data_IF_545214621993
#
_entry.id   IF_545214621993
#
_cell.length_a   1.000
_cell.length_b   1.000
_cell.length_c   1.000
_cell.angle_alpha   90.00
_cell.angle_beta   90.00
_cell.angle_gamma   90.00
#
_symmetry.space_group_name_H-M   'P 1'
#
loop_
_entity.id
_entity.type
_entity.pdbx_description
1 polymer ?
#
# COMPACT_ATOMS: atom_id res chain seq x y z
N UNK A 1 -35.33 -19.76 43.05
CA UNK A 1 -34.42 -19.76 41.85
C UNK A 1 -34.88 -18.30 41.33
N UNK A 2 -33.75 -17.37 42.09
CA UNK A 2 -33.66 -16.20 41.49
C UNK A 2 -32.93 -15.76 40.18
N UNK A 3 -33.90 -15.64 39.07
CA UNK A 3 -32.48 -14.96 38.02
C UNK A 3 -32.26 -13.96 38.30
N UNK A 4 -31.50 -13.60 38.25
CA UNK A 4 -30.50 -12.17 38.45
C UNK A 4 -30.62 -11.51 36.86
N UNK A 5 -30.78 -10.84 36.60
CA UNK A 5 -30.54 -10.41 34.82
C UNK A 5 -29.74 -9.55 35.22
N UNK A 6 -28.54 -9.96 34.05
CA UNK A 6 -27.15 -9.63 33.37
C UNK A 6 -27.53 -8.05 32.92
N UNK A 7 -27.60 -7.34 34.13
CA UNK A 7 -27.47 -5.58 32.70
C UNK A 7 -26.47 -5.57 32.34
N UNK A 8 -26.15 -5.78 31.00
CA UNK A 8 -25.14 -5.71 30.36
C UNK A 8 -25.03 -3.58 30.22
N UNK A 9 -24.45 -3.25 30.86
CA UNK A 9 -24.64 -1.55 30.62
C UNK A 9 -23.50 -1.58 29.41
N UNK A 10 -24.18 -1.50 28.52
CA UNK A 10 -23.45 -0.70 27.43
C UNK A 10 -22.73 0.75 27.59
N UNK A 11 -21.59 0.46 27.88
CA UNK A 11 -20.81 2.18 28.13
C UNK A 11 -20.33 2.87 26.79
N UNK A 12 -21.74 3.67 26.12
CA UNK A 12 -21.74 4.59 25.40
C UNK A 12 -20.48 5.61 25.52
N UNK A 13 -19.27 4.84 25.99
CA UNK A 13 -17.86 5.83 25.81
C UNK A 13 -18.31 7.23 24.99
N UNK A 14 -18.70 8.25 24.92
CA UNK A 14 -18.84 9.33 24.18
C UNK A 14 -17.56 9.04 22.97
N UNK A 15 -17.34 9.19 21.88
CA UNK A 15 -16.49 9.16 21.34
C UNK A 15 -15.67 10.64 21.34
N UNK A 16 -14.58 10.57 22.42
CA UNK A 16 -13.54 11.85 22.40
C UNK A 16 -12.96 12.80 20.98
N UNK A 17 -13.61 13.48 20.31
CA UNK A 17 -13.15 13.99 19.47
C UNK A 17 -12.17 14.46 19.08
N UNK A 18 -11.16 13.97 18.51
CA UNK A 18 -9.79 14.50 17.85
C UNK A 18 -10.00 15.40 16.57
N UNK A 19 -9.18 16.29 17.40
CA UNK A 19 -8.95 17.49 16.12
C UNK A 19 -7.49 17.62 15.53
N UNK A 20 -7.65 18.46 14.32
CA UNK A 20 -6.24 17.96 13.31
C UNK A 20 -5.37 19.25 14.12
N UNK A 21 -4.08 19.15 14.11
CA UNK A 21 -3.43 19.62 14.60
C UNK A 21 -2.85 21.17 13.44
N UNK A 22 -2.66 22.27 14.17
CA UNK A 22 -2.23 23.59 13.25
C UNK A 22 -0.33 23.34 13.08
N UNK A 23 -0.47 23.09 11.95
CA UNK A 23 1.00 23.47 11.93
C UNK A 23 1.21 25.17 11.66
N UNK A 24 2.48 25.57 12.80
CA UNK A 24 2.94 26.61 13.02
C UNK A 24 4.34 27.17 12.04
N UNK A 25 5.13 26.28 11.13
CA UNK A 25 6.17 26.86 10.63
C UNK A 25 6.00 25.17 9.61
N UNK A 26 7.09 25.30 8.59
CA UNK A 26 7.47 24.17 7.45
C UNK A 26 9.01 24.70 7.19
N UNK A 27 9.54 23.56 6.99
CA UNK A 27 11.11 24.12 6.28
C UNK A 27 11.27 22.76 5.78
N UNK A 28 11.86 23.04 4.59
CA UNK A 28 12.51 21.60 3.84
C UNK A 28 13.89 21.42 4.11
N UNK A 29 14.37 20.19 4.67
CA UNK A 29 15.69 19.69 4.88
C UNK A 29 16.46 19.54 3.41
N UNK A 30 15.66 18.53 2.08
CA UNK A 30 15.98 18.32 1.74
C UNK A 30 15.03 18.19 0.86
N UNK A 31 15.38 17.82 -0.39
CA UNK A 31 14.46 17.94 -2.06
C UNK A 31 15.43 17.23 -2.90
N UNK A 32 16.04 16.43 -2.71
CA UNK A 32 16.35 15.11 -3.70
C UNK A 32 14.99 14.39 -4.41
N UNK A 33 15.90 13.87 -5.17
CA UNK A 33 14.82 12.93 -6.15
C UNK A 33 14.81 11.37 -4.99
N UNK A 34 13.36 10.97 -4.49
CA UNK A 34 13.02 9.86 -3.82
C UNK A 34 13.72 10.53 -2.28
N UNK A 35 14.13 11.57 -1.92
CA UNK A 35 14.09 12.08 -0.62
C UNK A 35 13.56 13.29 -0.28
N UNK A 36 12.62 13.83 0.00
CA UNK A 36 11.90 15.29 0.07
C UNK A 36 11.63 14.87 1.62
N UNK A 37 12.43 15.68 2.29
CA UNK A 37 11.85 15.37 3.69
C UNK A 37 11.93 16.85 4.10
N UNK A 38 10.80 17.06 5.15
CA UNK A 38 10.46 18.75 5.81
C UNK A 38 10.30 18.36 7.34
N UNK A 39 10.66 19.64 7.90
CA UNK A 39 10.44 20.02 9.23
C UNK A 39 9.61 20.45 9.35
N UNK A 40 8.44 19.97 10.09
CA UNK A 40 7.26 20.73 10.87
C UNK A 40 7.34 21.39 12.11
N UNK A 41 6.98 22.58 12.64
CA UNK A 41 6.37 22.68 14.42
C UNK A 41 5.16 22.52 14.15
N UNK A 42 4.53 22.06 15.08
CA UNK A 42 3.00 21.88 15.06
C UNK A 42 3.00 22.02 16.70
N UNK A 43 0.98 22.65 16.84
CA UNK A 43 0.58 22.85 17.87
C UNK A 43 -0.68 21.91 18.28
N UNK A 44 -0.78 21.10 18.66
CA UNK A 44 -2.18 20.25 19.56
C UNK A 44 -3.45 21.04 20.01
N UNK A 45 -4.15 20.10 19.84
CA UNK A 45 -5.44 21.17 20.45
C UNK A 45 -5.29 21.16 21.77
N UNK A 46 -4.59 20.98 22.62
CA UNK A 46 -4.54 21.19 24.06
C UNK A 46 -3.46 22.37 24.34
N UNK A 47 -2.69 23.03 22.97
CA UNK A 47 -1.66 23.92 23.21
C UNK A 47 -0.76 23.71 23.13
N UNK A 48 -0.15 22.15 23.12
CA UNK A 48 1.61 21.85 23.19
C UNK A 48 2.13 21.90 22.02
N UNK A 49 3.09 22.28 21.74
CA UNK A 49 3.67 22.76 20.18
C UNK A 49 4.78 21.42 20.85
N UNK A 50 4.78 20.79 19.78
CA UNK A 50 5.89 19.93 18.96
C UNK A 50 6.81 20.76 18.02
N UNK A 51 8.05 21.07 18.76
CA UNK A 51 8.84 21.82 17.60
C UNK A 51 9.38 21.27 16.99
N UNK A 52 9.42 20.26 16.61
CA UNK A 52 10.45 19.32 15.67
C UNK A 52 9.49 18.06 15.35
N UNK A 53 8.64 18.41 13.92
CA UNK A 53 7.51 16.76 13.94
C UNK A 53 8.61 16.51 11.98
N UNK A 54 9.36 15.34 11.91
CA UNK A 54 9.41 14.83 10.44
C UNK A 54 8.58 14.30 9.88
N UNK A 55 8.89 14.86 8.28
CA UNK A 55 7.85 14.49 7.01
C UNK A 55 8.28 13.93 5.86
N UNK A 56 8.28 12.56 5.54
CA UNK A 56 8.72 12.35 4.46
C UNK A 56 7.76 12.26 3.26
N UNK A 57 7.97 13.53 2.50
CA UNK A 57 6.96 13.86 1.38
C UNK A 57 7.36 12.50 -0.05
N UNK A 58 6.59 11.72 -0.54
CA UNK A 58 6.18 10.46 -1.45
C UNK A 58 5.28 11.04 -2.31
N UNK A 59 5.10 10.91 -3.74
CA UNK A 59 3.90 10.68 -4.84
C UNK A 59 3.10 9.50 -4.09
N UNK A 60 2.21 9.41 -5.00
CA UNK A 60 1.04 8.47 -4.21
C UNK A 60 1.46 7.10 -5.00
N UNK A 61 1.54 6.08 -4.17
CA UNK A 61 1.54 4.68 -4.90
C UNK A 61 0.56 4.03 -5.10
N UNK A 62 0.92 2.98 -5.96
CA UNK A 62 -0.51 2.16 -6.33
C UNK A 62 0.50 0.49 -5.84
N UNK A 63 -0.49 -0.70 -5.73
CA UNK A 63 -0.19 -1.77 -5.76
C UNK A 63 -1.22 -2.72 -6.39
N UNK A 64 -0.80 -3.38 -7.16
CA UNK A 64 -2.29 -4.61 -8.03
C UNK A 64 -2.25 -5.91 -7.53
N UNK A 65 -3.03 -6.79 -6.94
CA UNK A 65 -3.29 -7.69 -6.69
C UNK A 65 -4.11 -8.19 -8.32
N UNK A 66 -3.33 -8.89 -8.82
CA UNK A 66 -3.83 -9.25 -10.14
C UNK A 66 -4.03 -10.97 -9.78
N UNK A 67 -5.10 -11.37 -10.73
CA UNK A 67 -5.59 -12.69 -11.06
C UNK A 67 -5.87 -12.81 -12.53
N UNK A 68 -4.94 -13.63 -13.06
CA UNK A 68 -5.11 -14.36 -14.71
C UNK A 68 -6.61 -15.18 -14.88
N UNK A 69 -6.88 -15.30 -15.99
CA UNK A 69 -7.95 -16.00 -16.24
C UNK A 69 -8.23 -17.43 -15.81
N UNK A 70 -6.92 -17.83 -15.87
CA UNK A 70 -6.82 -19.05 -15.20
C UNK A 70 -6.93 -19.68 -13.45
N UNK A 71 -6.94 -18.23 -12.95
CA UNK A 71 -6.74 -17.83 -11.33
C UNK A 71 -5.57 -17.62 -11.14
N UNK A 72 -4.37 -18.21 -11.92
CA UNK A 72 -3.07 -17.47 -10.65
C UNK A 72 -2.87 -16.26 -10.91
N UNK A 73 -2.36 -15.91 -9.49
CA UNK A 73 -2.07 -14.98 -8.64
C UNK A 73 -0.54 -14.26 -9.07
N UNK A 74 -0.67 -12.75 -10.23
CA UNK A 74 0.87 -12.30 -10.64
C UNK A 74 1.66 -12.21 -9.22
N UNK A 75 2.56 -12.42 -8.72
CA UNK A 75 3.73 -12.38 -7.81
C UNK A 75 4.92 -11.17 -8.75
N UNK A 76 5.90 -10.64 -8.12
CA UNK A 76 7.19 -10.14 -8.67
C UNK A 76 8.24 -10.96 -7.33
N UNK A 77 9.47 -10.99 -7.81
CA UNK A 77 10.57 -10.69 -6.81
C UNK A 77 11.56 -9.63 -6.92
N UNK A 78 11.74 -9.06 -6.13
CA UNK A 78 12.34 -7.86 -6.28
C UNK A 78 13.95 -7.55 -5.23
N UNK A 79 14.96 -7.17 -5.44
CA UNK A 79 15.89 -7.02 -4.17
C UNK A 79 15.69 -5.63 -3.49
N UNK A 80 15.61 -5.38 -2.53
CA UNK A 80 15.07 -4.02 -1.91
C UNK A 80 16.01 -3.60 -1.36
N UNK A 81 17.17 -2.83 -1.39
CA UNK A 81 18.16 -2.18 -1.05
C UNK A 81 18.14 -1.75 0.44
N UNK A 82 17.10 -0.90 0.54
CA UNK A 82 17.19 -0.51 1.97
C UNK A 82 16.72 -1.25 3.22
N UNK A 83 16.33 -2.79 2.83
CA UNK A 83 16.15 -3.62 3.70
C UNK A 83 17.52 -5.33 3.53
N UNK A 84 18.24 -4.75 2.46
CA UNK A 84 19.18 -5.59 1.86
C UNK A 84 18.50 -7.08 1.48
N UNK A 85 17.11 -7.36 0.88
CA UNK A 85 16.96 -8.71 0.54
C UNK A 85 15.80 -8.76 -0.11
N UNK A 86 16.00 -9.97 -1.37
CA UNK A 86 15.27 -10.13 -2.46
C UNK A 86 14.10 -10.65 -1.30
N UNK A 87 12.69 -9.44 -1.99
CA UNK A 87 11.38 -10.32 -1.35
C UNK A 87 10.29 -10.33 -2.19
N UNK A 88 9.18 -10.97 -2.18
CA UNK A 88 8.00 -11.06 -2.77
C UNK A 88 7.02 -9.88 -2.98
N UNK A 89 6.38 -9.72 -3.85
CA UNK A 89 6.16 -8.51 -4.14
C UNK A 89 4.94 -8.69 -4.75
N UNK A 90 3.74 -7.41 -4.68
CA UNK A 90 2.58 -7.42 -5.55
C UNK A 90 3.73 -6.56 -6.58
N UNK A 91 2.82 -6.20 -8.04
CA UNK A 91 3.07 -5.31 -9.04
C UNK A 91 2.68 -3.86 -8.24
N UNK A 92 3.77 -3.31 -8.22
CA UNK A 92 3.46 -1.66 -7.82
C UNK A 92 4.16 -0.66 -8.04
N UNK A 93 3.95 0.69 -8.14
CA UNK A 93 5.02 1.48 -8.64
C UNK A 93 4.24 2.74 -8.21
N UNK A 94 4.98 3.89 -8.48
CA UNK A 94 4.32 5.31 -8.22
C UNK A 94 3.82 6.29 -9.31
N UNK A 95 2.16 6.90 -9.11
CA UNK A 95 1.64 7.75 -9.68
C UNK A 95 2.29 8.49 -10.63
N UNK A 96 2.21 8.23 -11.56
CA UNK A 96 3.07 9.73 -12.25
C UNK A 96 1.99 10.47 -12.17
N UNK A 97 2.88 12.29 -12.12
CA UNK A 97 2.02 13.43 -12.75
C UNK A 97 1.34 13.47 -14.49
N UNK A 98 1.89 12.74 -15.00
CA UNK A 98 1.14 12.25 -16.27
C UNK A 98 0.01 11.27 -16.16
N UNK A 99 -0.02 9.98 -15.18
CA UNK A 99 -1.11 9.62 -15.43
C UNK A 99 -2.56 9.93 -14.61
N UNK A 100 -3.41 10.23 -15.19
CA UNK A 100 -5.07 10.93 -15.16
C UNK A 100 -5.41 10.61 -13.82
N UNK A 101 -5.36 9.21 -13.07
CA UNK A 101 -5.43 8.31 -12.14
C UNK A 101 -4.90 7.57 -11.62
N UNK A 102 -4.55 6.85 -10.23
CA UNK A 102 -4.41 5.94 -9.31
C UNK A 102 -4.15 4.75 -10.31
N UNK A 103 -5.87 4.57 -10.54
CA UNK A 103 -5.98 3.15 -11.65
C UNK A 103 -5.42 2.92 -12.86
N UNK A 104 -5.30 4.15 -13.86
CA UNK A 104 -4.58 4.37 -14.87
C UNK A 104 -2.66 4.27 -14.43
N UNK A 105 -2.61 4.50 -13.33
CA UNK A 105 -0.67 4.42 -13.15
C UNK A 105 -0.83 2.66 -12.72
N UNK A 106 -2.17 2.22 -12.65
CA UNK A 106 -1.67 1.11 -12.03
C UNK A 106 -1.61 -0.35 -13.05
N UNK A 107 -2.70 0.32 -13.98
CA UNK A 107 -2.89 -0.76 -15.59
C UNK A 107 -1.19 -0.30 -16.62
N UNK A 108 -0.56 0.85 -16.05
CA UNK A 108 0.33 1.16 -16.94
C UNK A 108 1.24 0.28 -15.94
N UNK A 109 1.86 0.07 -14.80
CA UNK A 109 2.64 -0.25 -13.95
C UNK A 109 1.92 -2.23 -14.20
N UNK A 110 0.96 -2.51 -14.04
CA UNK A 110 1.26 -4.04 -14.42
C UNK A 110 1.71 -4.45 -15.83
N UNK A 111 1.31 -3.43 -16.71
CA UNK A 111 1.64 -4.03 -18.09
C UNK A 111 2.70 -3.79 -18.65
N UNK A 112 3.69 -2.48 -18.06
CA UNK A 112 5.57 -2.46 -18.15
C UNK A 112 5.59 -3.71 -17.34
N UNK A 113 5.68 -3.72 -16.15
CA UNK A 113 6.40 -4.62 -15.68
C UNK A 113 6.26 -6.21 -15.71
N UNK A 114 5.08 -6.82 -16.10
CA UNK A 114 4.96 -7.99 -15.97
C UNK A 114 4.04 -8.12 -17.46
N UNK A 115 3.57 -7.27 -18.40
CA UNK A 115 2.93 -7.59 -19.59
C UNK A 115 1.18 -8.10 -19.33
N UNK A 116 1.27 -8.13 -18.67
CA UNK A 116 -0.48 -8.42 -18.62
C UNK A 116 -1.04 -7.20 -18.08
N UNK A 117 -2.89 -7.38 -18.52
CA UNK A 117 -3.59 -6.40 -18.83
C UNK A 117 -4.90 -6.75 -19.17
N UNK A 118 -5.89 -6.00 -19.77
CA UNK A 118 -6.95 -6.18 -20.01
C UNK A 118 -7.32 -6.67 -18.45
N UNK A 119 -8.63 -7.03 -18.08
CA UNK A 119 -9.39 -7.90 -17.23
C UNK A 119 -10.18 -7.24 -16.47
N UNK A 120 -10.80 -7.10 -15.45
CA UNK A 120 -11.81 -6.29 -14.65
C UNK A 120 -11.19 -5.76 -13.55
N UNK A 121 -11.51 -3.82 -12.86
CA UNK A 121 -10.32 -3.70 -12.25
C UNK A 121 -11.31 -3.07 -11.31
N UNK A 122 -10.97 -2.71 -10.20
CA UNK A 122 -11.94 -2.27 -8.68
C UNK A 122 -10.86 -2.21 -7.52
N UNK A 123 -10.98 -0.74 -7.25
CA UNK A 123 -10.42 -0.09 -6.21
C UNK A 123 -10.47 -1.19 -4.74
N UNK A 124 -9.53 -1.64 -3.91
CA UNK A 124 -9.90 -2.53 -3.06
C UNK A 124 -9.03 -2.08 -1.82
N UNK A 125 -8.18 -1.31 -1.45
CA UNK A 125 -7.94 -1.03 -0.51
C UNK A 125 -6.68 0.73 -0.84
N UNK A 126 -7.19 1.49 0.63
CA UNK A 126 -6.29 2.71 0.49
C UNK A 126 -5.45 2.31 1.84
N UNK A 127 -4.18 2.49 2.16
CA UNK A 127 -3.44 2.54 2.77
C UNK A 127 -1.88 3.18 3.24
N UNK A 128 -1.87 3.71 4.38
CA UNK A 128 -0.54 4.17 4.55
C UNK A 128 0.75 3.28 4.93
N UNK A 129 1.86 3.22 4.31
CA UNK A 129 2.67 2.91 4.17
C UNK A 129 3.41 2.37 6.08
N UNK A 130 3.74 4.65 6.18
CA UNK A 130 4.23 5.03 7.94
C UNK A 130 3.16 6.06 8.22
N UNK A 131 2.18 6.19 8.44
CA UNK A 131 1.43 7.36 9.30
C UNK A 131 2.00 8.12 9.59
N UNK A 132 2.90 7.37 10.42
CA UNK A 132 3.47 8.98 11.54
C UNK A 132 4.73 9.78 10.83
N UNK A 133 5.50 9.34 9.48
CA UNK A 133 6.01 10.15 9.16
C UNK A 133 5.80 10.75 7.09
N UNK A 134 5.35 9.29 6.74
CA UNK A 134 5.26 9.71 5.36
C UNK A 134 3.43 10.65 5.05
N UNK A 135 3.67 11.47 3.87
CA UNK A 135 2.69 12.03 3.53
C UNK A 135 1.26 11.60 2.70
N UNK A 136 2.08 10.30 2.31
CA UNK A 136 1.56 9.56 0.77
C UNK A 136 0.59 8.56 1.20
N UNK A 137 -0.07 7.79 0.44
CA UNK A 137 -1.08 6.93 0.59
C UNK A 137 -0.43 6.21 -0.53
N UNK A 138 -1.19 4.57 -0.24
CA UNK A 138 -0.84 3.75 -1.45
C UNK A 138 -2.23 3.33 -1.72
N UNK A 139 -2.63 3.35 -3.22
CA UNK A 139 -3.96 2.63 -3.97
C UNK A 139 -3.55 1.53 -4.00
N UNK A 140 -4.88 0.14 -3.90
CA UNK A 140 -4.46 -0.78 -4.10
C UNK A 140 -5.82 -1.50 -4.74
N UNK A 141 -5.71 -1.84 -5.97
CA UNK A 141 -6.55 -2.54 -6.78
C UNK A 141 -6.05 -4.36 -6.77
N UNK A 142 -7.73 -4.61 -7.01
CA UNK A 142 -8.10 -6.03 -7.82
C UNK A 142 -7.92 -5.94 -9.44
N UNK A 143 -7.33 -6.44 -9.89
CA UNK A 143 -7.40 -6.70 -11.06
C UNK A 143 -7.95 -8.69 -11.54
N UNK A 144 -8.98 -8.38 -12.35
CA UNK A 144 -9.46 -9.97 -12.65
C UNK A 144 -9.68 -10.12 -13.53
N UNK A 145 -9.07 -11.29 -14.02
CA UNK A 145 -8.79 -11.92 -15.87
C UNK A 145 -7.99 -10.96 -16.77
N UNK A 146 -7.28 -11.24 -16.27
CA UNK A 146 -6.03 -10.24 -16.87
C UNK A 146 -5.25 -11.39 -18.17
N UNK A 147 -4.70 -10.85 -18.51
CA UNK A 147 -4.24 -11.80 -19.71
C UNK A 147 -2.53 -11.13 -20.27
N UNK A 148 -1.65 -12.26 -20.48
CA UNK A 148 -0.54 -11.83 -21.19
C UNK A 148 -0.56 -10.82 -22.55
N UNK A 149 -0.76 -9.54 -22.94
CA UNK A 149 -0.98 -8.60 -24.04
C UNK A 149 0.28 -8.25 -24.86
N UNK A 150 1.20 -8.34 -23.76
CA UNK A 150 2.41 -7.59 -24.25
C UNK A 150 3.41 -8.46 -23.99
N UNK A 151 5.06 -8.17 -24.41
CA UNK A 151 5.70 -8.40 -23.47
C UNK A 151 5.91 -7.44 -22.73
N UNK A 152 7.15 -7.80 -21.61
CA UNK A 152 7.46 -6.91 -20.72
C UNK A 152 8.45 -5.85 -21.22
N UNK A 153 8.05 -4.41 -20.45
CA UNK A 153 9.49 -3.59 -20.70
C UNK A 153 9.87 -2.68 -19.43
N UNK A 154 10.87 -3.05 -19.23
CA UNK A 154 11.14 -2.70 -17.27
C UNK A 154 12.35 -1.31 -18.08
N UNK A 155 12.67 -1.00 -17.32
CA UNK A 155 13.51 0.64 -16.89
C UNK A 155 14.84 0.17 -16.72
N UNK A 156 15.95 0.37 -16.93
CA UNK A 156 17.17 -0.47 -17.39
C UNK A 156 17.99 -0.21 -15.54
N UNK A 157 16.85 0.54 -14.59
CA UNK A 157 17.34 0.05 -13.36
C UNK A 157 16.32 -0.72 -12.58
N UNK A 158 15.18 -1.52 -13.27
CA UNK A 158 14.39 -2.36 -12.53
C UNK A 158 14.77 -4.01 -12.78
N UNK A 159 15.05 -4.53 -11.78
CA UNK A 159 15.43 -5.81 -11.95
C UNK A 159 14.50 -7.03 -10.97
N UNK A 160 13.76 -7.21 -11.85
CA UNK A 160 12.17 -7.90 -11.58
C UNK A 160 11.51 -9.12 -11.77
N UNK A 161 11.86 -9.93 -11.45
CA UNK A 161 10.78 -11.27 -11.74
C UNK A 161 9.58 -11.63 -11.40
N UNK A 162 8.93 -11.91 -12.52
CA UNK A 162 7.55 -12.32 -12.98
C UNK A 162 7.11 -13.30 -12.85
N UNK A 163 6.35 -13.81 -11.64
CA UNK A 163 5.75 -15.20 -11.31
C UNK A 163 4.47 -15.17 -11.37
N UNK A 164 3.56 -16.37 -12.02
CA UNK A 164 2.51 -16.88 -11.96
C UNK A 164 1.71 -17.57 -10.92
N UNK A 165 1.54 -17.68 -9.65
CA UNK A 165 1.67 -18.77 -8.57
C UNK A 165 0.17 -18.89 -8.43
N UNK A 166 -0.06 -20.27 -8.08
CA UNK A 166 -1.46 -20.37 -7.41
C UNK A 166 -1.93 -19.55 -6.32
N UNK A 167 -3.01 -19.00 -5.50
CA UNK A 167 -3.61 -18.16 -4.51
C UNK A 167 -3.13 -18.68 -3.04
N UNK A 168 -2.99 -20.29 -3.11
CA UNK A 168 -2.76 -21.00 -2.34
C UNK A 168 -0.98 -20.71 -1.76
N UNK A 169 0.07 -20.69 -2.93
CA UNK A 169 1.27 -20.84 -2.94
C UNK A 169 1.28 -19.45 -2.19
N UNK A 170 0.99 -18.63 -2.48
CA UNK A 170 0.58 -16.99 -2.32
C UNK A 170 0.60 -16.45 -0.79
N UNK A 171 -0.43 -17.64 -0.43
CA UNK A 171 -1.08 -17.30 1.41
C UNK A 171 0.15 -18.15 2.04
N UNK A 172 0.49 -18.93 1.18
CA UNK A 172 1.90 -19.94 2.01
C UNK A 172 3.10 -19.09 2.28
N UNK A 173 3.47 -18.25 1.21
CA UNK A 173 4.37 -16.97 1.42
C UNK A 173 3.93 -15.62 2.42
N UNK A 174 2.93 -15.33 2.70
CA UNK A 174 2.41 -14.83 3.88
C UNK A 174 2.56 -15.37 4.88
N UNK A 175 2.38 -16.56 5.28
CA UNK A 175 2.58 -17.24 6.74
C UNK A 175 3.91 -17.34 6.85
N UNK A 176 4.59 -17.49 6.02
CA UNK A 176 6.36 -18.01 6.20
C UNK A 176 6.75 -16.37 6.15
N UNK A 177 6.00 -15.49 6.43
CA UNK A 177 6.60 -14.15 6.42
C UNK A 177 7.74 -14.18 5.04
N UNK A 178 7.80 -14.56 3.90
CA UNK A 178 8.25 -14.03 2.96
C UNK A 178 7.87 -12.81 2.10
N UNK A 179 6.58 -12.23 2.23
CA UNK A 179 6.06 -11.03 1.75
C UNK A 179 6.03 -9.82 2.93
N UNK A 180 6.92 -9.09 3.21
CA UNK A 180 7.14 -8.52 4.39
C UNK A 180 7.03 -6.84 4.11
N UNK A 181 6.28 -6.77 3.43
CA UNK A 181 6.37 -5.28 2.86
C UNK A 181 4.58 -5.09 3.19
N UNK A 182 4.72 -3.99 4.11
CA UNK A 182 3.41 -3.95 4.87
C UNK A 182 2.04 -3.59 3.76
N UNK A 183 2.48 -2.48 2.85
CA UNK A 183 1.48 -2.35 1.88
C UNK A 183 1.03 -3.13 0.52
N UNK A 184 1.96 -4.51 0.99
CA UNK A 184 1.75 -5.52 -0.31
C UNK A 184 0.95 -6.47 0.61
N UNK A 185 1.51 -6.79 1.68
CA UNK A 185 0.83 -8.23 2.85
C UNK A 185 -0.48 -7.71 2.95
N UNK A 186 -0.41 -6.16 3.39
CA UNK A 186 -2.38 -5.88 3.79
C UNK A 186 -3.36 -6.02 3.07
N UNK A 187 -3.13 -5.98 1.75
CA UNK A 187 -4.47 -6.30 0.61
C UNK A 187 -4.38 -7.34 0.84
N UNK A 188 -3.23 -8.31 0.56
CA UNK A 188 -3.23 -9.64 0.05
C UNK A 188 -3.96 -10.52 1.45
N UNK A 189 -3.89 -10.42 2.60
CA UNK A 189 -4.23 -10.57 3.93
C UNK A 189 -6.03 -10.23 3.80
N UNK A 190 -6.18 -9.16 3.16
CA UNK A 190 -7.70 -8.85 3.08
C UNK A 190 -8.00 -9.83 2.18
N UNK A 191 -7.71 -10.12 0.88
CA UNK A 191 -7.99 -10.67 -0.17
C UNK A 191 -8.37 -12.17 0.64
N UNK A 192 -7.52 -13.23 1.28
CA UNK A 192 -7.20 -14.70 1.53
C UNK A 192 -8.58 -14.38 3.14
N UNK A 193 -8.81 -13.20 3.62
CA UNK A 193 -9.80 -13.43 4.29
C UNK A 193 -11.46 -13.05 3.54
N UNK A 194 -11.19 -12.75 2.91
CA UNK A 194 -12.37 -12.73 1.88
C UNK A 194 -12.84 -13.84 0.95
N UNK A 195 -11.75 -14.54 0.64
CA UNK A 195 -11.63 -15.70 -0.20
C UNK A 195 -10.93 -16.78 0.49
N UNK A 196 -12.06 -17.39 1.62
CA UNK A 196 -11.83 -18.52 2.36
C UNK A 196 -12.18 -20.43 1.60
#
# INVERSE_FOLDING_TARGET
SKKHPIFCMGLYMEKQKIENWKVLRSEYIAREPWFTARRDEVQLPNGNVIPTYYVLEYPAWICVIALTKEGGMIMERQYRHGIGRVDYELCAGVVDPTDASPLEAAKRELLEETGFGNGEWQSYMIISANPGTHNNLTYCFLATGVEKVMERHLEPTEDIVVEVLRPEQVRTLLLKNEIIQATHAAPLWKYFAENR
#
